data_IF_765683939451
#
_entry.id   IF_765683939451
#
_cell.length_a   1.000
_cell.length_b   1.000
_cell.length_c   1.000
_cell.angle_alpha   90.00
_cell.angle_beta   90.00
_cell.angle_gamma   90.00
#
_symmetry.space_group_name_H-M   'P 1'
#
loop_
_entity.id
_entity.type
_entity.pdbx_description
1 polymer ?
#
# COMPACT_ATOMS: atom_id res chain seq x y z
N UNK A 1 11.76 13.98 -10.00
CA UNK A 1 12.67 15.11 -11.12
C UNK A 1 12.58 14.34 -12.51
N UNK A 2 11.54 15.43 -13.50
CA UNK A 2 11.43 14.74 -14.69
C UNK A 2 12.77 15.61 -15.79
N UNK A 3 13.02 15.30 -16.19
CA UNK A 3 13.83 14.65 -17.93
C UNK A 3 13.41 14.28 -18.70
N UNK A 4 13.71 15.28 -20.20
CA UNK A 4 13.35 14.65 -21.31
C UNK A 4 14.59 14.52 -22.08
N UNK A 5 14.91 13.56 -22.69
CA UNK A 5 16.35 12.76 -23.21
C UNK A 5 17.41 13.81 -22.52
N UNK A 6 17.53 13.44 -21.72
CA UNK A 6 18.23 14.07 -20.59
C UNK A 6 18.29 15.27 -20.00
N UNK A 7 17.81 15.77 -20.48
CA UNK A 7 17.53 17.55 -20.41
C UNK A 7 16.38 17.89 -19.29
N UNK A 8 16.90 18.16 -17.93
CA UNK A 8 16.65 18.76 -16.61
C UNK A 8 15.01 19.79 -17.07
N UNK A 9 13.94 18.90 -16.48
CA UNK A 9 12.62 19.99 -16.81
C UNK A 9 12.05 20.25 -16.18
N UNK A 10 11.85 19.53 -14.81
CA UNK A 10 11.42 20.44 -13.63
C UNK A 10 11.54 19.14 -12.32
N UNK A 11 11.54 19.44 -11.06
CA UNK A 11 11.29 18.56 -10.18
C UNK A 11 10.34 18.86 -8.92
N UNK A 12 9.05 19.89 -9.64
CA UNK A 12 8.12 19.92 -8.39
C UNK A 12 6.76 19.42 -9.71
N UNK A 13 6.84 18.43 -10.04
CA UNK A 13 6.03 17.44 -10.90
C UNK A 13 5.15 16.50 -9.48
N UNK A 14 3.95 17.28 -8.95
CA UNK A 14 3.30 16.64 -7.96
C UNK A 14 2.71 15.88 -8.27
N UNK A 15 1.96 15.41 -9.73
CA UNK A 15 0.87 14.92 -10.03
C UNK A 15 1.24 13.54 -10.83
N UNK A 16 3.10 13.21 -10.66
CA UNK A 16 3.65 12.29 -11.60
C UNK A 16 3.71 10.77 -10.92
N UNK A 17 3.45 10.91 -9.47
CA UNK A 17 3.40 9.89 -8.27
C UNK A 17 1.99 10.05 -7.78
N UNK A 18 1.09 9.21 -7.51
CA UNK A 18 -0.08 9.32 -6.70
C UNK A 18 0.44 9.70 -4.97
N UNK A 19 -0.49 10.47 -4.41
CA UNK A 19 0.05 10.97 -3.26
C UNK A 19 -0.21 10.01 -1.79
N UNK A 20 -0.93 8.87 -2.33
CA UNK A 20 -0.41 7.12 -1.05
C UNK A 20 0.91 6.88 -1.76
N UNK A 21 2.00 6.93 -2.72
CA UNK A 21 3.37 6.78 -2.63
C UNK A 21 4.01 8.05 -2.59
N UNK A 22 4.30 9.23 -1.86
CA UNK A 22 4.68 10.33 -1.62
C UNK A 22 5.98 9.66 -1.57
N UNK A 23 6.41 8.93 -0.82
CA UNK A 23 7.49 8.13 -0.09
C UNK A 23 8.93 8.03 -0.96
N UNK A 24 8.17 7.73 -2.57
CA UNK A 24 9.38 7.98 -3.61
C UNK A 24 9.96 8.69 -4.25
N UNK A 25 10.88 8.43 -4.18
CA UNK A 25 11.90 9.66 -4.61
C UNK A 25 13.10 8.61 -6.14
N UNK A 26 13.22 10.00 -7.01
CA UNK A 26 13.57 9.42 -8.44
C UNK A 26 13.55 10.43 -9.41
N UNK A 27 14.10 9.92 -10.57
CA UNK A 27 14.35 11.00 -11.52
C UNK A 27 13.57 9.74 -13.01
N UNK A 28 13.07 10.49 -13.76
CA UNK A 28 11.76 9.83 -14.98
C UNK A 28 12.67 10.66 -15.55
N UNK A 29 13.04 10.06 -16.50
CA UNK A 29 13.54 10.85 -18.36
C UNK A 29 13.04 9.94 -19.51
N UNK A 30 12.61 10.61 -20.12
CA UNK A 30 11.71 10.49 -21.16
C UNK A 30 11.83 11.03 -22.41
N UNK A 31 12.02 10.12 -23.38
CA UNK A 31 11.63 10.72 -24.87
C UNK A 31 10.28 11.20 -25.26
N UNK A 32 9.31 10.69 -24.40
CA UNK A 32 7.68 10.46 -25.08
C UNK A 32 7.11 12.27 -24.92
N UNK A 33 7.71 13.03 -24.48
CA UNK A 33 7.34 14.90 -24.28
C UNK A 33 8.09 15.44 -25.08
N UNK A 34 8.23 16.95 -25.52
CA UNK A 34 8.91 17.65 -26.00
C UNK A 34 9.51 18.64 -25.34
N UNK A 35 10.49 19.02 -25.09
CA UNK A 35 11.55 19.95 -24.57
C UNK A 35 10.98 21.12 -24.48
N UNK A 36 9.88 21.40 -25.08
CA UNK A 36 9.10 22.83 -25.17
C UNK A 36 8.13 23.29 -24.27
N UNK A 37 7.82 21.55 -23.58
CA UNK A 37 6.57 21.48 -22.86
C UNK A 37 6.63 22.52 -21.45
N UNK A 38 5.41 23.08 -21.28
CA UNK A 38 5.42 24.04 -20.24
C UNK A 38 4.88 23.44 -18.91
N UNK A 39 5.02 24.12 -17.91
CA UNK A 39 4.52 23.43 -16.67
C UNK A 39 2.98 22.90 -16.63
N UNK A 40 2.15 24.10 -17.18
CA UNK A 40 0.73 23.88 -17.38
C UNK A 40 0.64 22.68 -18.43
N UNK A 41 1.28 22.65 -19.76
CA UNK A 41 0.88 21.86 -20.77
C UNK A 41 1.48 20.22 -19.83
N UNK A 42 2.18 20.47 -19.10
CA UNK A 42 2.00 19.33 -18.14
C UNK A 42 1.06 18.52 -17.23
N UNK A 43 0.44 19.32 -16.73
CA UNK A 43 -0.76 19.27 -15.44
C UNK A 43 -1.80 18.17 -16.56
N UNK A 44 -2.05 18.59 -17.61
CA UNK A 44 -2.93 18.14 -18.61
C UNK A 44 -2.46 17.18 -19.90
N UNK A 45 -1.17 16.82 -19.43
CA UNK A 45 -0.47 15.53 -20.26
C UNK A 45 -1.02 14.62 -20.75
N UNK A 46 -1.78 13.67 -21.44
CA UNK A 46 -2.29 12.26 -21.64
C UNK A 46 -0.48 11.07 -21.39
N UNK A 47 0.26 11.94 -21.48
CA UNK A 47 1.83 10.89 -21.65
C UNK A 47 2.13 10.61 -20.15
N UNK A 48 1.76 11.73 -19.45
CA UNK A 48 2.23 11.67 -18.29
C UNK A 48 1.19 10.99 -17.42
N UNK A 49 -0.22 10.74 -17.29
CA UNK A 49 -0.93 10.48 -16.79
C UNK A 49 -0.47 8.75 -17.36
N UNK A 50 0.17 8.35 -18.26
CA UNK A 50 0.18 7.21 -18.64
C UNK A 50 1.84 6.80 -18.22
N UNK A 51 2.91 7.90 -17.87
CA UNK A 51 3.49 7.56 -16.95
C UNK A 51 3.73 7.40 -15.78
N UNK A 52 2.80 8.49 -14.97
CA UNK A 52 2.04 8.15 -13.66
C UNK A 52 1.80 6.57 -13.59
N UNK A 53 0.66 5.69 -14.59
CA UNK A 53 0.31 4.37 -13.86
C UNK A 53 1.51 3.48 -14.14
N UNK A 54 2.37 3.50 -15.32
CA UNK A 54 3.78 2.72 -15.26
C UNK A 54 4.68 3.00 -14.63
N UNK A 55 4.80 4.09 -13.46
CA UNK A 55 5.65 3.63 -12.40
C UNK A 55 5.22 3.57 -11.59
N UNK A 56 3.85 3.77 -10.99
CA UNK A 56 2.62 3.17 -9.79
C UNK A 56 2.92 1.85 -9.55
N UNK A 57 2.33 1.32 -11.07
CA UNK A 57 3.11 -0.63 -11.26
C UNK A 57 4.05 -0.91 -11.15
N UNK A 58 5.28 -0.35 -11.37
CA UNK A 58 6.49 -0.32 -11.28
C UNK A 58 7.07 -0.67 -9.89
N UNK A 59 6.60 0.60 -9.21
CA UNK A 59 6.84 0.48 -7.67
C UNK A 59 5.93 -0.71 -6.62
N UNK A 60 4.66 -0.97 -7.19
CA UNK A 60 4.10 -2.17 -6.41
C UNK A 60 4.31 -3.71 -6.62
N UNK A 61 5.31 -3.90 -7.67
CA UNK A 61 5.86 -4.72 -8.37
C UNK A 61 7.18 -4.49 -7.90
N UNK A 62 8.13 -3.77 -7.41
CA UNK A 62 9.37 -4.24 -6.56
C UNK A 62 9.01 -4.27 -5.08
N UNK A 63 8.26 -3.92 -4.57
CA UNK A 63 7.24 -3.59 -3.22
C UNK A 63 7.11 -5.24 -3.27
N UNK A 64 6.77 -6.00 -4.48
CA UNK A 64 5.93 -7.18 -3.70
C UNK A 64 7.25 -8.17 -4.23
N UNK A 65 8.78 -7.83 -5.07
CA UNK A 65 9.90 -8.59 -5.05
C UNK A 65 10.99 -7.91 -4.01
N UNK A 66 10.42 -7.61 -3.35
CA UNK A 66 11.56 -6.95 -1.91
C UNK A 66 10.73 -7.72 -0.73
N UNK A 67 9.30 -8.25 -0.01
CA UNK A 67 8.65 -9.03 0.38
C UNK A 67 9.48 -10.36 0.28
N UNK A 68 9.38 -10.71 -1.32
CA UNK A 68 10.31 -12.20 -1.49
C UNK A 68 11.82 -12.18 -0.87
N UNK A 69 12.83 -10.87 -1.32
CA UNK A 69 14.01 -10.98 -1.86
C UNK A 69 14.44 -10.59 -0.32
N UNK A 70 14.49 -10.11 0.53
CA UNK A 70 14.06 -9.30 1.80
C UNK A 70 13.45 -8.96 2.56
N UNK A 71 13.03 -9.95 3.39
CA UNK A 71 11.39 -10.18 3.86
C UNK A 71 11.82 -8.76 5.37
N UNK A 72 12.92 -8.50 5.98
CA UNK A 72 13.40 -8.15 6.82
C UNK A 72 13.34 -6.56 6.61
N UNK A 73 14.55 -6.14 5.53
CA UNK A 73 14.20 -4.99 5.23
C UNK A 73 12.73 -4.01 4.37
N UNK A 74 11.65 -5.51 3.94
CA UNK A 74 10.42 -5.03 3.75
C UNK A 74 9.56 -4.58 5.18
N UNK A 75 10.11 -5.36 6.22
CA UNK A 75 9.38 -4.53 7.66
C UNK A 75 9.63 -4.01 8.13
N UNK A 76 11.13 -3.17 7.76
CA UNK A 76 11.46 -2.28 7.81
C UNK A 76 10.50 -0.83 7.35
N UNK A 77 10.45 -1.10 6.02
CA UNK A 77 9.48 -0.37 4.68
C UNK A 77 8.80 -0.09 5.57
N UNK A 78 7.48 -1.14 6.02
CA UNK A 78 6.40 -1.04 6.47
C UNK A 78 6.09 -0.24 7.84
N UNK A 79 7.15 -0.42 8.55
CA UNK A 79 6.81 0.03 9.80
C UNK A 79 6.94 1.70 9.32
N UNK A 80 7.99 2.17 8.20
CA UNK A 80 7.84 3.37 7.91
C UNK A 80 6.96 4.30 7.47
N UNK A 81 6.41 3.44 6.43
CA UNK A 81 5.51 3.63 5.13
C UNK A 81 4.14 3.13 5.00
N UNK A 82 4.30 2.05 5.65
CA UNK A 82 2.86 0.83 5.73
C UNK A 82 1.41 2.05 5.90
N UNK A 83 0.73 2.80 6.78
CA UNK A 83 -0.12 3.70 6.67
C UNK A 83 0.11 4.57 5.43
N UNK A 84 1.01 4.92 5.34
CA UNK A 84 0.93 5.95 3.86
C UNK A 84 0.35 4.88 2.37
N UNK A 85 1.09 3.91 2.37
CA UNK A 85 0.61 2.96 1.76
C UNK A 85 -0.68 2.68 1.61
N UNK A 86 -1.20 2.31 2.71
CA UNK A 86 -2.86 2.16 2.82
C UNK A 86 -3.56 3.04 2.80
N UNK A 87 -3.50 4.25 2.08
CA UNK A 87 -4.19 5.19 1.67
C UNK A 87 -4.37 4.64 0.08
N UNK A 88 -3.60 3.94 -0.53
CA UNK A 88 -3.70 3.65 -1.75
C UNK A 88 -5.14 2.32 -1.84
N UNK A 89 -5.94 2.29 -0.89
CA UNK A 89 -6.88 0.85 -1.13
C UNK A 89 -8.30 2.01 -1.08
N UNK A 90 -7.57 2.69 -0.74
CA UNK A 90 -9.03 3.91 -0.96
C UNK A 90 -8.63 4.45 -1.87
N UNK A 91 -7.91 5.39 -2.27
CA UNK A 91 -7.74 6.07 -3.60
C UNK A 91 -7.55 5.61 -5.08
N UNK A 92 -6.93 4.22 -4.76
CA UNK A 92 -6.60 3.49 -6.21
C UNK A 92 -7.80 2.04 -6.53
N UNK A 93 -8.77 2.12 -6.98
CA UNK A 93 -9.15 1.33 -7.10
C UNK A 93 -8.62 0.46 -8.33
N UNK A 94 -8.26 0.61 -9.54
CA UNK A 94 -7.23 -0.11 -9.93
C UNK A 94 -5.89 -0.89 -9.51
N UNK A 95 -5.48 -0.30 -8.57
CA UNK A 95 -4.61 -1.54 -8.12
C UNK A 95 -4.90 -1.75 -6.38
N UNK A 96 -6.00 -1.72 -6.29
CA UNK A 96 -6.53 -1.97 -4.60
C UNK A 96 -6.10 -3.24 -4.74
N UNK A 97 -6.17 -4.40 -5.49
CA UNK A 97 -5.69 -5.81 -5.11
C UNK A 97 -4.13 -5.90 -4.88
N UNK A 98 -3.82 -5.20 -5.57
CA UNK A 98 -2.04 -5.34 -5.74
C UNK A 98 -1.29 -4.75 -4.68
N UNK A 99 -2.21 -4.02 -4.13
CA UNK A 99 -2.20 -3.03 -2.55
C UNK A 99 -2.22 -4.02 -1.13
N UNK A 100 -3.22 -4.69 -1.32
CA UNK A 100 -3.67 -5.52 -0.13
C UNK A 100 -2.44 -6.88 -0.28
N UNK A 101 -1.85 -7.09 -1.71
CA UNK A 101 -1.33 -8.44 -1.46
C UNK A 101 0.54 -8.12 -0.81
N UNK A 102 0.53 -6.27 -0.91
CA UNK A 102 1.87 -6.10 -0.12
C UNK A 102 1.32 -5.19 0.94
N UNK A 103 0.07 -5.49 1.85
CA UNK A 103 -0.08 -4.76 3.55
C UNK A 103 0.38 -6.36 3.94
N UNK A 104 0.66 -5.34 5.53
CA UNK A 104 0.75 -6.40 6.34
C UNK A 104 0.15 -6.17 7.61
N UNK A 105 -0.47 -6.72 8.31
CA UNK A 105 -1.86 -6.47 9.56
C UNK A 105 -1.37 -7.43 10.79
N UNK A 106 -1.72 -7.12 11.87
CA UNK A 106 -1.11 -7.99 12.94
C UNK A 106 -2.08 -8.87 13.18
N UNK A 107 -1.98 -9.86 13.67
CA UNK A 107 -2.49 -10.87 13.71
C UNK A 107 -2.90 -11.27 15.22
N UNK A 108 -3.81 -11.75 15.79
CA UNK A 108 -4.05 -11.40 16.80
C UNK A 108 -3.57 -13.60 17.50
N UNK A 109 -4.00 -14.16 16.88
CA UNK A 109 -3.72 -15.58 16.99
C UNK A 109 -1.96 -15.78 17.06
N UNK A 110 -1.33 -15.16 15.99
CA UNK A 110 0.07 -15.31 15.61
C UNK A 110 0.98 -14.29 16.38
N UNK A 111 0.31 -13.04 16.64
CA UNK A 111 1.21 -12.25 17.64
C UNK A 111 2.36 -11.29 16.74
N UNK A 112 2.25 -11.19 15.54
CA UNK A 112 2.93 -10.50 14.81
C UNK A 112 2.29 -10.22 13.31
N UNK A 113 2.88 -9.37 12.47
CA UNK A 113 2.40 -8.87 11.05
C UNK A 113 2.42 -9.80 10.24
N UNK A 114 1.60 -10.34 9.49
CA UNK A 114 1.20 -10.96 8.82
C UNK A 114 0.86 -10.42 7.30
N UNK A 115 0.86 -10.99 5.78
CA UNK A 115 0.12 -10.79 4.98
C UNK A 115 -1.27 -11.21 4.78
N UNK A 116 -2.16 -10.71 4.14
CA UNK A 116 -3.37 -11.41 4.30
C UNK A 116 -3.26 -13.29 3.49
N UNK A 117 -2.33 -13.31 2.42
CA UNK A 117 -2.27 -14.46 2.19
C UNK A 117 -1.74 -15.26 3.22
N UNK A 118 -0.88 -14.86 3.99
CA UNK A 118 -0.76 -15.94 5.31
C UNK A 118 -1.97 -15.93 5.97
N UNK A 119 -2.80 -15.41 6.35
CA UNK A 119 -4.19 -15.60 7.10
C UNK A 119 -4.93 -16.94 6.54
N UNK A 120 -5.26 -16.48 5.26
CA UNK A 120 -6.52 -17.24 4.42
C UNK A 120 -5.44 -19.06 4.01
N UNK A 121 -4.11 -18.78 3.81
CA UNK A 121 -3.69 -20.59 4.60
C UNK A 121 -3.93 -20.66 6.13
N UNK A 122 -4.49 -20.47 6.72
CA UNK A 122 -4.13 -20.06 8.05
C UNK A 122 -5.83 -20.42 8.41
N UNK A 123 -6.59 -20.27 7.49
CA UNK A 123 -8.06 -19.82 7.82
C UNK A 123 -8.28 -21.57 8.06
N UNK A 124 -9.26 -21.82 8.92
CA UNK A 124 -10.06 -23.03 9.22
C UNK A 124 -11.29 -23.61 8.17
N UNK A 125 -10.91 -24.43 7.57
CA UNK A 125 -12.18 -24.76 6.69
C UNK A 125 -13.38 -24.23 6.46
N UNK A 126 -13.76 -24.36 7.71
CA UNK A 126 -15.41 -23.88 8.32
C UNK A 126 -15.49 -22.31 8.68
N UNK A 127 -14.50 -21.66 7.96
CA UNK A 127 -14.53 -20.55 7.93
C UNK A 127 -14.47 -19.77 6.32
N UNK A 128 -15.66 -19.08 6.04
CA UNK A 128 -15.55 -18.19 4.83
C UNK A 128 -15.09 -16.79 4.97
N UNK A 129 -15.24 -16.20 6.23
CA UNK A 129 -15.14 -14.71 6.17
C UNK A 129 -13.45 -14.01 6.97
N UNK A 130 -13.34 -13.25 6.39
CA UNK A 130 -11.51 -12.46 6.91
C UNK A 130 -12.56 -11.82 8.26
N UNK A 131 -11.80 -12.01 9.26
CA UNK A 131 -12.66 -11.37 10.88
C UNK A 131 -11.46 -9.86 10.93
N UNK A 132 -11.86 -9.14 11.34
CA UNK A 132 -11.23 -7.59 11.87
C UNK A 132 -11.16 -7.19 12.82
N UNK A 133 -10.35 -6.53 13.58
CA UNK A 133 -10.95 -5.54 14.67
C UNK A 133 -9.87 -3.90 14.55
N UNK A 134 -11.04 -3.07 14.31
CA UNK A 134 -10.53 -1.62 14.23
C UNK A 134 -10.31 -1.01 15.81
N UNK A 135 -9.01 -0.63 16.61
CA UNK A 135 -9.21 -0.36 17.80
C UNK A 135 -7.70 1.14 17.76
N UNK A 136 -7.54 1.85 18.85
CA UNK A 136 -6.51 2.90 18.54
C UNK A 136 -5.32 1.89 18.37
N UNK A 137 -4.75 1.44 19.26
CA UNK A 137 -3.99 0.46 18.86
C UNK A 137 -3.56 -1.15 19.50
N UNK A 138 -3.13 -1.89 18.97
CA UNK A 138 -2.78 -3.18 19.42
C UNK A 138 -3.25 -3.54 20.74
N UNK A 139 -2.75 -2.77 21.34
CA UNK A 139 -3.00 -3.22 22.83
C UNK A 139 -4.38 -2.71 23.38
N UNK A 140 -5.09 -2.03 23.19
CA UNK A 140 -6.80 -1.81 22.84
C UNK A 140 -7.36 -2.99 22.31
N UNK A 141 -6.91 -3.21 20.97
CA UNK A 141 -7.35 -4.04 20.60
C UNK A 141 -7.49 -5.57 21.16
N UNK A 142 -6.42 -6.22 21.89
CA UNK A 142 -6.29 -7.14 22.60
C UNK A 142 -7.19 -7.50 23.56
N UNK A 143 -7.36 -5.98 24.14
CA UNK A 143 -8.02 -6.38 25.45
C UNK A 143 -9.64 -5.87 25.35
N UNK A 144 -10.10 -6.26 23.92
CA UNK A 144 -11.82 -6.10 23.46
C UNK A 144 -12.11 -7.28 23.93
N UNK A 145 -13.48 -7.09 24.15
CA UNK A 145 -14.39 -8.32 24.75
C UNK A 145 -14.72 -8.63 23.47
N UNK A 146 -15.12 -7.92 22.11
CA UNK A 146 -15.29 -8.66 20.86
C UNK A 146 -14.26 -10.25 20.29
N UNK A 147 -12.93 -10.09 20.79
CA UNK A 147 -12.33 -11.22 20.61
C UNK A 147 -12.15 -12.50 20.97
N UNK A 148 -12.64 -12.27 22.30
CA UNK A 148 -12.54 -13.47 23.40
C UNK A 148 -12.92 -14.84 22.68
N UNK A 149 -14.26 -14.99 21.82
CA UNK A 149 -14.73 -15.90 21.13
C UNK A 149 -13.92 -16.70 19.99
N UNK A 150 -12.96 -16.04 19.67
CA UNK A 150 -12.35 -15.95 18.21
C UNK A 150 -10.89 -17.11 18.41
N UNK A 151 -10.67 -16.88 19.81
CA UNK A 151 -9.44 -17.89 20.60
C UNK A 151 -10.05 -18.66 20.25
N UNK A 152 -11.04 -19.38 21.17
CA UNK A 152 -11.57 -20.71 21.43
C UNK A 152 -11.75 -21.25 20.18
N UNK A 153 -12.44 -20.90 19.15
CA UNK A 153 -12.57 -21.21 17.74
C UNK A 153 -11.19 -21.45 16.36
N UNK A 154 -10.05 -21.54 17.13
CA UNK A 154 -8.84 -21.47 16.29
C UNK A 154 -9.32 -20.35 14.75
N UNK A 155 -9.93 -19.00 15.03
CA UNK A 155 -10.11 -18.28 14.18
C UNK A 155 -9.34 -16.58 14.44
N UNK A 156 -8.47 -16.55 13.40
CA UNK A 156 -7.09 -15.22 13.84
C UNK A 156 -8.80 -13.91 13.71
N UNK A 157 -8.12 -12.88 14.41
CA UNK A 157 -8.29 -11.62 13.87
C UNK A 157 -7.62 -11.08 13.53
N UNK A 158 -7.79 -9.80 12.39
CA UNK A 158 -6.53 -9.04 12.00
C UNK A 158 -6.77 -7.52 12.48
N UNK A 159 -5.78 -7.41 13.79
CA UNK A 159 -6.50 -6.01 14.11
C UNK A 159 -5.54 -4.82 13.38
N UNK A 160 -6.81 -3.80 13.13
CA UNK A 160 -6.79 -2.55 12.33
C UNK A 160 -6.28 -1.50 12.97
N UNK A 161 -5.27 -0.74 13.12
CA UNK A 161 -4.90 0.32 14.21
C UNK A 161 -4.45 1.15 13.55
N UNK A 162 -3.95 1.39 12.14
CA UNK A 162 -3.87 2.77 11.42
C UNK A 162 -5.44 3.49 11.68
N UNK A 163 -5.64 5.15 11.20
CA UNK A 163 -6.82 5.57 11.49
C UNK A 163 -7.14 5.59 9.93
N UNK A 164 -6.42 4.86 8.88
CA UNK A 164 -6.96 4.96 7.50
C UNK A 164 -7.45 3.72 7.35
N UNK A 165 -7.32 2.32 8.50
CA UNK A 165 -8.28 1.73 8.46
C UNK A 165 -9.80 1.77 8.15
N UNK A 166 -10.37 2.90 9.19
CA UNK A 166 -11.44 3.01 9.16
C UNK A 166 -12.09 3.07 7.75
N UNK A 167 -11.10 3.74 6.74
CA UNK A 167 -11.98 4.28 5.37
C UNK A 167 -11.83 3.31 4.48
N UNK A 168 -11.42 2.80 4.41
CA UNK A 168 -11.20 1.35 2.87
C UNK A 168 -11.76 0.60 3.48
N UNK A 169 -11.61 -0.03 4.39
CA UNK A 169 -12.71 -1.33 5.11
C UNK A 169 -14.32 -0.95 4.78
N UNK A 170 -14.65 0.17 4.79
CA UNK A 170 -16.44 0.38 4.88
C UNK A 170 -16.78 0.27 3.00
N UNK A 171 -15.61 0.70 2.15
CA UNK A 171 -15.63 0.31 0.71
C UNK A 171 -15.59 -1.31 0.13
#
# INVERSE_FOLDING_TARGET
>A
QLYVNRVFITDELKDLIPEWLRFVRGIIDTASLDLNVSREMLQHNATLLKIRKAVTKRVLSELAKKIKKDPQAYEAFWANFGRVLKEGIYEDADNRDLILKICRFYSLQQDKMISLEDYIEAMPQTQNEIYYLASDSVKAAKRSPHIEGFAEKDIDVLLMTDPIDEFWIST
#
